data_IF_991558379842
#
_entry.id   IF_991558379842
#
_cell.length_a   1.000
_cell.length_b   1.000
_cell.length_c   1.000
_cell.angle_alpha   90.00
_cell.angle_beta   90.00
_cell.angle_gamma   90.00
#
_symmetry.space_group_name_H-M   'P 1'
#
loop_
_entity.id
_entity.type
_entity.pdbx_description
1 polymer ?
#
# COMPACT_ATOMS: atom_id res chain seq x y z
N UNK A 1 -11.66 3.02 -9.54
CA UNK A 1 -10.93 3.15 -10.91
C UNK A 1 -11.20 1.99 -11.53
N UNK A 2 -11.12 1.85 -12.80
CA UNK A 2 -11.46 0.65 -13.82
C UNK A 2 -10.37 -0.11 -14.26
N UNK A 3 -10.73 -1.38 -14.03
CA UNK A 3 -9.46 -2.13 -14.05
C UNK A 3 -8.52 -2.35 -14.97
N UNK A 4 -9.15 -1.79 -16.20
CA UNK A 4 -8.24 -1.45 -17.65
C UNK A 4 -7.41 -0.62 -17.59
N UNK A 5 -7.60 0.52 -16.60
CA UNK A 5 -6.82 1.94 -16.39
C UNK A 5 -6.07 1.29 -15.61
N UNK A 6 -6.42 0.93 -14.38
CA UNK A 6 -5.28 0.47 -13.19
C UNK A 6 -4.42 -0.90 -14.12
N UNK A 7 -4.24 -1.49 -15.05
CA UNK A 7 -3.61 -2.47 -15.34
C UNK A 7 -2.81 -1.87 -16.97
N UNK A 8 -3.03 -0.66 -17.05
CA UNK A 8 -2.74 -0.36 -18.42
C UNK A 8 -1.47 0.86 -17.66
N UNK A 9 -2.20 2.17 -16.81
CA UNK A 9 -1.58 2.88 -16.15
C UNK A 9 -0.46 2.98 -15.26
N UNK A 10 -0.95 1.82 -14.29
CA UNK A 10 -0.48 1.52 -13.19
C UNK A 10 0.51 0.76 -13.24
N UNK A 11 -0.34 -0.49 -13.29
CA UNK A 11 0.98 -1.77 -13.15
C UNK A 11 1.77 -1.30 -14.28
N UNK A 12 1.62 -1.54 -15.50
CA UNK A 12 2.57 -1.80 -16.66
C UNK A 12 3.36 -0.78 -17.15
N UNK A 13 2.79 0.81 -16.37
CA UNK A 13 3.50 1.73 -16.99
C UNK A 13 4.22 2.30 -15.74
N UNK A 14 3.88 2.31 -14.62
CA UNK A 14 4.80 2.99 -13.42
C UNK A 14 4.99 1.31 -12.68
N UNK A 15 4.40 0.34 -11.92
CA UNK A 15 4.65 -0.68 -11.15
C UNK A 15 6.10 -1.67 -11.59
N UNK A 16 5.36 -2.19 -12.60
CA UNK A 16 6.96 -2.86 -13.14
C UNK A 16 8.06 -2.44 -13.60
N UNK A 17 7.86 -1.12 -14.66
CA UNK A 17 9.23 -0.35 -14.75
C UNK A 17 10.13 -0.02 -13.76
N UNK A 18 9.39 0.72 -12.59
CA UNK A 18 9.99 1.07 -11.22
C UNK A 18 10.46 -0.29 -10.42
N UNK A 19 9.73 -1.49 -10.30
CA UNK A 19 10.20 -2.62 -10.00
C UNK A 19 11.55 -3.48 -10.18
N UNK A 20 11.69 -3.56 -12.02
CA UNK A 20 12.45 -3.84 -12.44
C UNK A 20 13.81 -2.82 -12.31
N UNK A 21 13.53 -1.25 -12.32
CA UNK A 21 14.96 -0.40 -11.93
C UNK A 21 15.23 -0.60 -10.50
N UNK A 22 14.17 -1.03 -9.46
CA UNK A 22 14.82 -0.67 -8.34
C UNK A 22 15.10 -1.96 -7.77
N UNK A 23 15.22 -2.98 -7.89
CA UNK A 23 15.16 -4.60 -7.02
C UNK A 23 15.94 -5.38 -8.28
N UNK A 24 15.95 -4.72 -9.59
CA UNK A 24 16.49 -5.80 -10.05
C UNK A 24 15.72 -7.39 -10.49
N UNK A 25 17.61 -8.26 -10.15
CA UNK A 25 16.93 -9.66 -9.93
C UNK A 25 16.50 -9.78 -8.57
N UNK A 26 16.38 -9.54 -7.86
CA UNK A 26 16.08 -10.07 -5.83
C UNK A 26 14.60 -10.05 -6.40
N UNK A 27 14.06 -10.98 -5.29
CA UNK A 27 12.89 -11.59 -5.19
C UNK A 27 12.38 -10.12 -4.29
N UNK A 28 11.01 -9.95 -4.76
CA UNK A 28 10.01 -9.17 -4.23
C UNK A 28 8.75 -9.31 -4.41
N UNK A 29 7.88 -8.74 -3.58
CA UNK A 29 6.29 -8.92 -3.09
C UNK A 29 5.53 -7.71 -3.46
N UNK A 30 4.62 -7.80 -4.20
CA UNK A 30 3.57 -7.05 -4.37
C UNK A 30 2.11 -7.01 -3.77
N UNK A 31 2.12 -6.22 -2.87
CA UNK A 31 1.10 -6.39 -1.94
C UNK A 31 -0.51 -5.47 -2.61
N UNK A 32 -1.49 -6.07 -2.31
CA UNK A 32 -2.64 -4.93 -3.13
C UNK A 32 -3.93 -5.60 -2.13
N UNK A 33 -4.77 -4.79 -1.89
CA UNK A 33 -6.04 -5.12 -1.51
C UNK A 33 -7.03 -6.04 -3.21
N UNK A 34 -8.59 -6.33 -2.27
CA UNK A 34 -9.17 -6.87 -3.65
C UNK A 34 -10.17 -5.93 -3.70
N UNK A 35 -9.56 -4.98 -4.40
CA UNK A 35 -10.45 -4.18 -4.88
C UNK A 35 -10.92 -4.52 -6.14
N UNK A 36 -12.95 -3.88 -6.40
CA UNK A 36 -13.12 -4.58 -7.77
C UNK A 36 -11.77 -4.45 -9.16
N UNK A 37 -11.23 -3.46 -9.44
CA UNK A 37 -10.33 -3.56 -10.17
C UNK A 37 -9.06 -4.27 -10.25
N UNK A 38 -8.48 -4.82 -9.07
CA UNK A 38 -7.29 -5.58 -9.01
C UNK A 38 -7.83 -7.30 -8.33
N UNK A 39 -9.49 -7.23 -8.67
CA UNK A 39 -9.67 -8.95 -8.96
C UNK A 39 -10.08 -9.33 -10.09
N UNK A 40 -10.12 -8.41 -11.39
CA UNK A 40 -10.35 -8.98 -12.17
C UNK A 40 -9.63 -9.57 -13.00
N UNK A 41 -9.79 -10.96 -13.92
CA UNK A 41 -9.41 -12.03 -13.91
C UNK A 41 -7.75 -11.57 -14.60
N UNK A 42 -7.45 -10.78 -15.48
CA UNK A 42 -6.43 -10.16 -16.18
C UNK A 42 -5.35 -9.49 -15.12
N UNK A 43 -6.06 -9.25 -14.05
CA UNK A 43 -4.73 -8.27 -13.01
C UNK A 43 -4.19 -9.23 -12.25
N UNK A 44 -4.60 -10.53 -11.48
CA UNK A 44 -3.68 -11.43 -11.21
C UNK A 44 -2.57 -12.31 -11.83
N UNK A 45 -3.44 -12.48 -13.22
CA UNK A 45 -2.13 -12.94 -14.19
C UNK A 45 -0.67 -11.83 -14.47
N UNK A 46 -1.13 -10.43 -14.55
CA UNK A 46 -0.09 -9.62 -14.38
C UNK A 46 1.18 -9.28 -13.23
N UNK A 47 0.28 -10.01 -12.20
CA UNK A 47 1.31 -9.97 -10.46
C UNK A 47 1.26 -11.12 -10.40
N UNK A 48 0.88 -12.38 -10.91
CA UNK A 48 0.99 -13.41 -10.07
C UNK A 48 2.49 -14.55 -10.28
N UNK A 49 3.45 -13.37 -10.49
CA UNK A 49 4.75 -14.12 -10.23
C UNK A 49 4.61 -12.80 -8.92
N UNK A 50 4.12 -12.27 -8.16
CA UNK A 50 4.59 -11.07 -7.28
C UNK A 50 3.97 -11.47 -6.20
N UNK A 51 2.55 -11.47 -6.37
CA UNK A 51 1.61 -11.47 -5.21
C UNK A 51 0.77 -12.69 -4.60
N UNK A 52 0.81 -12.65 -3.21
CA UNK A 52 0.12 -13.56 -2.77
C UNK A 52 -1.47 -13.95 -3.22
N UNK A 53 -1.78 -15.20 -2.81
CA UNK A 53 -2.82 -15.94 -3.61
C UNK A 53 -3.86 -14.95 -3.11
N UNK A 54 -3.99 -14.80 -1.91
CA UNK A 54 -5.02 -13.49 -1.55
C UNK A 54 -4.55 -12.60 0.04
N UNK A 55 -5.02 -11.72 -0.08
CA UNK A 55 -5.26 -10.83 0.50
C UNK A 55 -6.23 -11.18 0.96
N UNK A 56 -6.51 -11.06 2.80
CA UNK A 56 -8.06 -11.19 3.46
C UNK A 56 -9.01 -9.81 3.25
N UNK A 57 -10.25 -10.09 3.51
CA UNK A 57 -11.00 -8.72 3.33
C UNK A 57 -11.56 -7.79 4.25
N UNK A 58 -11.51 -6.49 4.22
CA UNK A 58 -11.29 -5.85 5.90
C UNK A 58 -9.85 -6.32 6.14
N UNK A 59 -8.99 -6.19 6.25
CA UNK A 59 -7.27 -6.31 6.71
C UNK A 59 -6.82 -4.86 6.90
N UNK A 60 -7.11 -3.72 6.76
CA UNK A 60 -6.41 -2.29 6.69
C UNK A 60 -5.69 -2.66 8.08
N UNK A 61 -6.07 -3.74 9.14
CA UNK A 61 -4.86 -3.42 10.03
C UNK A 61 -3.86 -3.86 9.66
N UNK A 62 -3.60 -4.58 8.77
CA UNK A 62 -2.82 -5.49 8.04
C UNK A 62 -1.63 -5.03 6.96
N UNK A 63 -2.70 -4.00 6.38
CA UNK A 63 -1.53 -2.95 5.31
C UNK A 63 -1.01 -1.66 5.95
N UNK A 64 0.26 -1.66 5.83
CA UNK A 64 1.21 -0.73 5.88
C UNK A 64 0.65 0.79 5.70
N UNK A 65 0.16 0.73 4.52
CA UNK A 65 0.08 1.79 3.46
C UNK A 65 -1.50 2.28 4.79
N UNK A 66 -2.37 1.35 5.00
CA UNK A 66 -3.52 1.94 5.47
C UNK A 66 -3.42 2.15 7.00
N UNK A 67 -2.53 1.39 7.74
CA UNK A 67 -2.88 1.61 9.89
C UNK A 67 -1.91 2.52 9.42
N UNK A 68 -0.81 2.71 9.16
CA UNK A 68 0.31 4.68 9.32
C UNK A 68 0.42 4.77 7.73
N UNK A 69 1.16 4.13 6.79
CA UNK A 69 2.22 5.68 5.94
C UNK A 69 0.64 6.72 5.37
N UNK A 70 -0.39 6.53 5.02
CA UNK A 70 -1.28 7.29 4.07
C UNK A 70 -1.58 8.26 5.62
N UNK A 71 -2.05 7.93 6.63
CA UNK A 71 -2.25 9.18 7.75
C UNK A 71 -0.72 9.70 8.01
N UNK A 72 0.64 9.35 8.17
CA UNK A 72 1.64 10.22 7.99
C UNK A 72 1.49 11.07 6.54
N UNK A 73 1.45 10.50 5.41
CA UNK A 73 1.70 11.69 4.36
C UNK A 73 0.60 12.78 4.31
N UNK A 74 -0.65 12.01 4.61
CA UNK A 74 -1.69 13.17 4.53
C UNK A 74 -1.65 14.31 6.07
N UNK A 75 -0.94 13.84 6.48
CA UNK A 75 -0.78 14.72 8.05
C UNK A 75 -0.42 16.29 7.24
N UNK A 76 0.18 16.78 7.06
CA UNK A 76 0.60 18.23 6.63
C UNK A 76 -0.63 19.04 5.89
N UNK A 77 -0.81 17.67 4.46
CA UNK A 77 -1.27 18.66 3.26
C UNK A 77 -3.10 18.56 4.54
N UNK A 78 -3.77 17.37 5.46
CA UNK A 78 -4.56 17.81 5.49
C UNK A 78 -5.09 18.88 6.66
N UNK A 79 -4.11 19.51 7.55
CA UNK A 79 -4.56 20.89 8.14
C UNK A 79 -4.59 21.73 7.42
N UNK A 80 -4.21 21.61 6.33
CA UNK A 80 -4.19 22.90 5.12
C UNK A 80 -4.73 22.97 4.64
N UNK A 81 -5.80 24.25 4.30
CA UNK A 81 -6.47 24.48 3.09
C UNK A 81 -6.07 25.00 2.09
N UNK A 82 -6.38 24.40 0.88
CA UNK A 82 -5.76 24.74 -0.75
C UNK A 82 -6.92 25.76 -1.37
N UNK A 83 -6.38 26.40 -2.22
CA UNK A 83 -7.06 27.22 -3.16
C UNK A 83 -7.42 26.28 -4.34
N UNK A 84 -6.89 25.24 -4.66
CA UNK A 84 -6.93 24.67 -5.90
C UNK A 84 -6.18 23.45 -5.91
N UNK A 85 -6.84 22.35 -6.68
CA UNK A 85 -6.08 20.99 -7.24
C UNK A 85 -4.71 20.85 -6.83
N UNK A 86 -4.03 21.60 -7.89
CA UNK A 86 -2.48 21.41 -7.98
C UNK A 86 -1.97 22.08 -6.82
N UNK A 87 -2.38 23.17 -5.98
CA UNK A 87 -1.50 23.60 -5.04
C UNK A 87 -1.51 22.25 -3.81
N UNK A 88 -2.74 21.43 -3.62
CA UNK A 88 -2.68 20.27 -2.82
C UNK A 88 -1.79 19.13 -3.67
N UNK A 89 -2.06 18.80 -5.00
CA UNK A 89 -1.17 17.95 -4.97
C UNK A 89 0.44 17.82 -4.84
N UNK A 90 1.03 19.86 -5.10
CA UNK A 90 2.30 19.87 -4.96
C UNK A 90 2.79 19.44 -3.09
N UNK A 91 1.39 20.08 -2.74
CA UNK A 91 1.86 19.59 -0.97
C UNK A 91 1.97 17.85 -0.37
N UNK A 92 0.58 17.64 -1.23
CA UNK A 92 0.91 15.78 -0.91
C UNK A 92 2.07 14.89 -1.45
N UNK A 93 2.67 15.54 -2.84
CA UNK A 93 3.72 14.52 -3.64
C UNK A 93 5.13 15.45 -2.10
N UNK A 94 5.29 16.62 -1.78
CA UNK A 94 6.04 17.34 -1.02
C UNK A 94 6.06 16.21 0.24
N UNK A 95 4.36 16.04 1.06
CA UNK A 95 4.83 15.23 2.17
C UNK A 95 5.00 14.34 2.34
N UNK A 96 5.03 13.09 0.86
CA UNK A 96 5.47 11.74 0.73
C UNK A 96 6.72 11.91 0.49
N UNK A 97 7.53 12.85 -0.37
CA UNK A 97 9.16 12.72 -0.25
C UNK A 97 9.73 12.85 1.02
N UNK A 98 8.93 13.50 2.47
CA UNK A 98 9.60 13.85 3.42
C UNK A 98 9.57 13.18 4.42
N UNK A 99 9.09 11.49 3.74
CA UNK A 99 9.01 10.17 4.81
C UNK A 99 10.09 9.71 4.67
N UNK A 100 10.85 9.77 5.81
CA UNK A 100 11.77 9.18 5.69
C UNK A 100 12.25 7.74 5.69
N UNK A 101 13.21 6.66 5.33
CA UNK A 101 13.33 5.08 5.44
C UNK A 101 13.11 4.78 6.74
N UNK A 102 13.96 5.35 7.76
CA UNK A 102 14.11 5.29 9.08
C UNK A 102 12.54 4.83 9.96
N UNK A 103 11.73 5.80 9.74
CA UNK A 103 10.58 6.13 9.82
C UNK A 103 9.27 4.57 8.81
N UNK A 104 10.02 4.52 7.80
CA UNK A 104 9.27 3.26 7.08
C UNK A 104 9.49 1.90 7.12
N UNK A 105 10.68 1.65 7.79
CA UNK A 105 11.08 0.27 7.89
C UNK A 105 10.84 -0.83 9.26
N UNK A 106 10.58 0.42 10.18
CA UNK A 106 9.74 0.00 11.63
C UNK A 106 8.46 -0.51 11.52
N UNK A 107 7.45 0.49 10.01
CA UNK A 107 6.05 0.20 10.26
C UNK A 107 5.86 -1.02 9.61
N UNK A 108 6.93 -1.25 8.12
CA UNK A 108 6.99 -2.55 7.61
C UNK A 108 7.21 -3.81 8.21
N UNK A 109 7.84 -3.18 8.71
CA UNK A 109 8.50 -4.47 10.04
C UNK A 109 7.47 -4.74 11.23
N UNK A 110 6.53 -4.50 11.70
CA UNK A 110 5.28 -4.95 11.97
C UNK A 110 4.58 -5.91 11.60
N UNK A 111 4.60 -5.65 10.35
CA UNK A 111 3.57 -6.68 9.72
C UNK A 111 3.67 -8.06 9.87
N UNK A 112 4.82 -9.02 10.51
CA UNK A 112 4.42 -9.87 10.83
C UNK A 112 4.34 -10.24 12.35
N UNK A 113 4.38 -9.21 12.80
CA UNK A 113 3.61 -9.29 14.66
C UNK A 113 1.75 -8.78 14.48
N UNK A 114 1.48 -8.29 13.72
CA UNK A 114 0.51 -7.81 12.99
C UNK A 114 -0.62 -8.76 12.71
N UNK A 115 0.31 -10.06 11.96
CA UNK A 115 -0.32 -11.05 11.16
C UNK A 115 -0.36 -12.23 12.27
N UNK A 116 0.29 -11.94 13.41
CA UNK A 116 -0.03 -12.93 14.64
C UNK A 116 -0.88 -12.40 15.16
N UNK A 117 -0.72 -11.65 15.54
CA UNK A 117 -2.25 -10.56 16.36
C UNK A 117 -3.66 -11.03 15.60
N UNK A 118 -3.29 -10.93 14.19
CA UNK A 118 -4.66 -11.06 13.79
C UNK A 118 -5.01 -12.60 13.73
N UNK A 119 -3.60 -13.68 13.81
CA UNK A 119 -4.34 -15.10 14.30
C UNK A 119 -4.90 -15.16 15.66
N UNK A 120 -4.13 -14.74 16.82
CA UNK A 120 -4.69 -14.94 17.71
C UNK A 120 -5.94 -14.42 18.20
N UNK A 121 -6.47 -13.19 17.44
CA UNK A 121 -7.42 -12.50 17.31
C UNK A 121 -8.65 -13.57 16.84
N UNK A 122 -8.28 -14.38 16.18
CA UNK A 122 -9.24 -15.29 15.03
C UNK A 122 -9.87 -14.61 14.16
N UNK A 123 -8.93 -13.75 13.21
CA UNK A 123 -9.94 -12.79 12.14
C UNK A 123 -10.52 -11.85 12.84
N UNK A 124 -10.10 -11.57 13.97
CA UNK A 124 -11.03 -10.26 14.87
C UNK A 124 -10.44 -8.92 14.78
N UNK A 125 -10.78 -7.94 15.16
CA UNK A 125 -9.77 -6.98 15.30
C UNK A 125 -8.64 -6.96 16.33
N UNK A 126 -7.51 -6.54 16.65
CA UNK A 126 -6.46 -6.84 17.33
C UNK A 126 -5.56 -5.48 17.56
N UNK A 127 -5.76 -4.61 18.03
CA UNK A 127 -5.11 -3.22 18.06
C UNK A 127 -5.21 -3.50 19.50
N UNK A 128 -5.73 -4.15 20.53
CA UNK A 128 -5.34 -4.34 22.02
C UNK A 128 -4.50 -5.45 21.80
N UNK A 129 -4.07 -5.79 20.87
CA UNK A 129 -2.71 -6.93 21.07
C UNK A 129 -1.35 -6.32 20.42
N UNK A 130 -1.26 -5.33 20.10
CA UNK A 130 0.00 -4.52 19.55
C UNK A 130 0.58 -3.35 20.25
N UNK A 131 0.02 -3.57 21.67
CA UNK A 131 0.54 -3.04 22.90
C UNK A 131 1.63 -3.54 23.24
#
# INVERSE_FOLDING_TARGET
MKAKYYQREILLKVVVPWSSKHFGPQNWTFQQDWATAHGTQTTPELCQQQSPDSWPSNSSGLNPMDFAIFSISANKPSRTSYSNFDSLTVASVKSWGEISEDKLLPIVGTFERRLRARVTAEGKYFDHLMN
#
